data_IF_807938028702
#
_entry.id   IF_807938028702
#
_cell.length_a   1.000
_cell.length_b   1.000
_cell.length_c   1.000
_cell.angle_alpha   90.00
_cell.angle_beta   90.00
_cell.angle_gamma   90.00
#
_symmetry.space_group_name_H-M   'P 1'
#
loop_
_entity.id
_entity.type
_entity.pdbx_description
1 polymer ?
#
# COMPACT_ATOMS: atom_id res chain seq x y z
N UNK A 1 -7.17 -5.73 -14.40
CA UNK A 1 -7.38 -5.25 -13.27
C UNK A 1 -8.29 -4.47 -12.69
N UNK A 2 -8.73 -5.24 -11.33
CA UNK A 2 -9.79 -4.32 -10.75
C UNK A 2 -9.67 -2.76 -10.25
N UNK A 3 -9.88 -2.32 -11.56
CA UNK A 3 -10.16 -0.82 -10.90
C UNK A 3 -10.91 -0.55 -9.94
N UNK A 4 -12.07 -0.78 -9.10
CA UNK A 4 -12.55 -0.54 -8.65
C UNK A 4 -12.23 -0.67 -6.56
N UNK A 5 -11.48 -1.49 -6.82
CA UNK A 5 -10.55 -2.34 -5.71
C UNK A 5 -9.58 -1.32 -5.25
N UNK A 6 -8.83 -1.34 -6.44
CA UNK A 6 -7.84 -0.56 -6.52
C UNK A 6 -8.08 1.35 -5.88
N UNK A 7 -9.35 1.41 -6.27
CA UNK A 7 -9.57 3.22 -6.01
C UNK A 7 -10.27 3.15 -4.46
N UNK A 8 -11.23 2.11 -4.35
CA UNK A 8 -11.52 1.86 -2.86
C UNK A 8 -9.96 2.31 -1.87
N UNK A 9 -9.38 1.34 -1.85
CA UNK A 9 -8.16 1.09 -1.31
C UNK A 9 -7.31 2.75 -1.67
N UNK A 10 -6.77 3.40 -2.53
CA UNK A 10 -6.58 4.43 -2.42
C UNK A 10 -7.28 5.91 -1.78
N UNK A 11 -8.84 5.65 -2.17
CA UNK A 11 -9.85 6.46 -1.25
C UNK A 11 -9.48 6.19 0.22
N UNK A 12 -9.78 4.88 0.70
CA UNK A 12 -9.57 4.87 2.36
C UNK A 12 -7.78 5.50 2.37
N UNK A 13 -6.75 4.94 1.90
CA UNK A 13 -5.58 5.80 2.08
C UNK A 13 -5.84 7.73 2.58
N UNK A 14 -6.23 8.09 1.24
CA UNK A 14 -6.42 9.41 1.38
C UNK A 14 -7.12 10.09 3.01
N UNK A 15 -8.25 9.41 2.79
CA UNK A 15 -9.28 9.83 3.52
C UNK A 15 -8.36 9.18 5.08
N UNK A 16 -7.75 8.41 5.47
CA UNK A 16 -6.69 8.35 6.58
C UNK A 16 -5.70 9.31 6.62
N UNK A 17 -5.14 9.92 5.37
CA UNK A 17 -4.14 11.07 5.81
C UNK A 17 -4.63 12.24 6.17
N UNK A 18 -6.14 12.75 5.81
CA UNK A 18 -6.54 13.82 6.55
C UNK A 18 -7.57 14.06 7.66
N UNK A 19 -6.17 14.86 8.16
CA UNK A 19 -6.74 15.07 9.46
C UNK A 19 -7.42 15.47 10.30
N UNK A 20 -8.46 16.06 9.37
CA UNK A 20 -9.69 16.59 9.43
C UNK A 20 -10.80 16.31 9.45
N UNK A 21 -10.35 15.07 9.36
CA UNK A 21 -12.30 13.76 9.01
C UNK A 21 -13.42 14.26 9.53
N UNK A 22 -13.17 14.33 11.32
CA UNK A 22 -13.98 14.80 11.45
C UNK A 22 -14.31 15.86 12.45
N UNK A 23 -13.29 17.38 12.13
CA UNK A 23 -13.74 18.39 12.47
C UNK A 23 -14.13 19.51 12.00
N UNK A 24 -14.57 19.19 10.64
CA UNK A 24 -14.26 20.70 8.96
C UNK A 24 -15.69 21.24 9.49
N UNK A 25 -15.44 22.48 9.17
CA UNK A 25 -16.36 23.50 9.15
C UNK A 25 -17.16 23.27 8.26
N UNK A 26 -18.87 23.18 7.91
CA UNK A 26 -19.47 22.89 6.58
C UNK A 26 -19.03 23.43 5.29
N UNK A 27 -18.73 24.66 5.45
CA UNK A 27 -17.36 25.52 4.25
C UNK A 27 -16.82 24.84 3.59
N UNK A 28 -15.80 23.80 4.50
CA UNK A 28 -14.61 23.59 4.08
C UNK A 28 -14.41 22.16 3.26
N UNK A 29 -16.08 21.81 3.40
CA UNK A 29 -17.03 20.35 2.74
C UNK A 29 -16.10 20.04 1.51
N UNK A 30 -16.71 20.92 0.63
CA UNK A 30 -16.45 21.29 -0.78
C UNK A 30 -14.71 21.01 -1.12
N UNK A 31 -14.10 21.58 -0.71
CA UNK A 31 -12.36 21.90 -0.89
C UNK A 31 -11.91 20.37 -0.37
N UNK A 32 -12.27 19.78 0.95
CA UNK A 32 -12.12 18.64 1.40
C UNK A 32 -12.46 17.54 0.34
N UNK A 33 -13.66 17.96 0.10
CA UNK A 33 -13.82 16.33 -1.45
C UNK A 33 -12.73 16.65 -2.19
N UNK A 34 -12.78 17.82 -3.07
CA UNK A 34 -11.88 18.32 -3.93
C UNK A 34 -10.34 17.86 -3.47
N UNK A 35 -9.96 18.08 -2.41
CA UNK A 35 -8.50 17.11 -1.95
C UNK A 35 -8.39 16.19 -2.26
N UNK A 36 -9.46 15.35 -1.43
CA UNK A 36 -9.86 14.10 -1.19
C UNK A 36 -9.86 13.49 -2.49
N UNK A 37 -10.11 13.50 -3.46
CA UNK A 37 -10.56 13.02 -4.68
C UNK A 37 -9.29 13.60 -5.51
N UNK A 38 -8.55 14.66 -5.57
CA UNK A 38 -7.24 14.88 -5.91
C UNK A 38 -6.23 13.95 -4.99
N UNK A 39 -6.06 13.77 -4.33
CA UNK A 39 -5.18 12.57 -3.45
C UNK A 39 -5.10 11.37 -4.05
N UNK A 40 -6.63 10.82 -3.81
CA UNK A 40 -7.01 9.43 -4.27
C UNK A 40 -6.67 9.44 -5.82
N UNK A 41 -6.94 10.06 -6.83
CA UNK A 41 -6.43 10.34 -8.20
C UNK A 41 -5.15 9.80 -8.83
N UNK A 42 -4.19 11.06 -7.72
CA UNK A 42 -2.86 10.70 -7.70
C UNK A 42 -2.26 9.13 -7.11
N UNK A 43 -2.72 8.55 -6.23
CA UNK A 43 -2.70 7.17 -5.67
C UNK A 43 -2.64 6.31 -6.87
N UNK A 44 -3.82 6.28 -7.36
CA UNK A 44 -4.20 5.71 -8.06
C UNK A 44 -3.62 5.85 -9.52
N UNK A 45 -3.07 6.57 -9.85
CA UNK A 45 -1.69 7.04 -10.70
C UNK A 45 -0.68 6.10 -10.80
N UNK A 46 -0.23 6.67 -9.50
CA UNK A 46 1.16 5.47 -8.69
C UNK A 46 0.87 4.32 -8.93
N UNK A 47 -0.22 3.28 -8.57
CA UNK A 47 -0.55 2.11 -8.64
C UNK A 47 -0.44 1.77 -10.50
N UNK A 48 -1.15 2.48 -11.15
CA UNK A 48 -1.48 1.71 -12.42
C UNK A 48 0.42 1.98 -12.82
N UNK A 49 0.90 2.68 -12.49
CA UNK A 49 2.68 3.13 -13.30
C UNK A 49 3.33 2.09 -12.52
N UNK A 50 3.26 1.78 -11.28
CA UNK A 50 3.97 0.37 -10.86
C UNK A 50 3.43 -0.83 -11.10
N UNK A 51 2.11 -1.01 -11.52
CA UNK A 51 1.54 -2.39 -11.49
C UNK A 51 2.86 -3.71 -12.68
N UNK A 52 3.22 -3.10 -13.36
CA UNK A 52 4.68 -3.87 -13.95
C UNK A 52 5.47 -4.96 -13.29
N UNK A 53 5.25 -4.23 -11.76
CA UNK A 53 6.13 -4.84 -11.11
C UNK A 53 5.87 -6.56 -10.62
N UNK A 54 4.52 -6.93 -10.73
CA UNK A 54 3.61 -7.74 -10.21
C UNK A 54 2.65 -8.32 -11.36
N UNK A 55 2.80 -7.73 -12.60
CA UNK A 55 1.64 -8.24 -13.53
C UNK A 55 2.11 -9.48 -13.85
N UNK A 56 3.54 -10.51 -13.74
CA UNK A 56 3.29 -11.83 -14.18
C UNK A 56 2.73 -12.76 -13.00
N UNK A 57 2.30 -12.04 -11.63
CA UNK A 57 2.05 -13.43 -10.60
C UNK A 57 0.89 -13.18 -10.73
N UNK A 58 0.76 -14.51 -10.37
CA UNK A 58 -0.87 -15.02 -9.88
C UNK A 58 -1.63 -14.08 -8.84
N UNK A 59 -2.85 -13.94 -8.26
CA UNK A 59 -3.72 -12.61 -7.62
C UNK A 59 -3.07 -11.23 -7.58
N UNK A 60 -2.09 -10.79 -8.98
CA UNK A 60 -1.35 -9.51 -8.46
C UNK A 60 -2.29 -8.48 -8.32
N UNK A 61 -3.58 -8.74 -8.45
CA UNK A 61 -5.44 -7.36 -8.34
C UNK A 61 -4.99 -7.34 -6.37
N UNK A 62 -5.24 -8.95 -5.97
CA UNK A 62 -5.08 -8.98 -4.55
C UNK A 62 -3.72 -8.45 -4.07
N UNK A 63 -2.55 -8.60 -4.64
CA UNK A 63 -1.45 -8.43 -3.85
C UNK A 63 -1.41 -6.68 -3.72
N UNK A 64 -1.66 -5.98 -5.05
CA UNK A 64 -1.89 -4.53 -4.96
C UNK A 64 -2.25 -4.64 -4.04
N UNK A 65 -3.66 -4.62 -4.02
CA UNK A 65 -5.04 -3.92 -2.88
C UNK A 65 -4.51 -4.36 -1.38
N UNK A 66 -3.39 -5.34 -1.30
CA UNK A 66 -3.39 -6.25 0.21
C UNK A 66 -2.28 -4.82 0.52
N UNK A 67 -1.48 -4.81 -0.58
CA UNK A 67 -0.17 -3.72 -0.31
C UNK A 67 -0.48 -2.31 -0.16
N UNK A 68 -1.66 -1.57 -0.86
CA UNK A 68 -2.20 -0.61 -0.04
C UNK A 68 -2.90 -0.41 1.16
N UNK A 69 -3.45 -1.60 1.44
CA UNK A 69 -3.99 -1.63 2.69
C UNK A 69 -2.94 -1.98 4.04
N UNK A 70 -1.98 -2.63 3.50
CA UNK A 70 -0.93 -2.61 3.98
C UNK A 70 -0.30 -1.07 4.75
N UNK A 71 -0.07 -0.22 3.47
CA UNK A 71 0.32 1.02 3.84
C UNK A 71 -0.11 1.95 4.59
N UNK A 72 -1.97 1.55 4.46
CA UNK A 72 -2.70 2.44 5.02
C UNK A 72 -2.42 2.22 6.76
N UNK A 73 -2.40 1.09 7.27
CA UNK A 73 -2.05 1.09 8.69
C UNK A 73 -0.80 1.83 8.94
N UNK A 74 0.20 1.88 8.07
CA UNK A 74 1.15 2.55 8.27
C UNK A 74 1.04 4.14 8.33
N UNK A 75 0.00 5.15 7.66
CA UNK A 75 -0.06 5.86 7.27
C UNK A 75 -0.43 6.70 8.47
N UNK A 76 0.79 7.74 8.80
CA UNK A 76 0.87 8.56 9.79
C UNK A 76 0.60 9.94 8.88
N UNK A 77 -0.19 11.01 10.20
CA UNK A 77 -0.58 12.28 9.60
C UNK A 77 0.61 13.29 9.01
N UNK A 78 1.95 13.41 9.26
CA UNK A 78 2.69 13.98 8.13
C UNK A 78 3.32 13.72 7.09
N UNK A 79 2.20 12.30 6.48
CA UNK A 79 2.43 11.93 5.32
C UNK A 79 1.39 12.31 4.49
N UNK A 80 0.39 13.61 4.59
CA UNK A 80 -0.48 13.89 3.49
C UNK A 80 0.27 14.77 2.58
N UNK A 81 0.06 13.83 1.14
CA UNK A 81 0.78 14.84 0.19
C UNK A 81 1.55 14.49 -0.33
N UNK A 82 2.74 13.53 0.70
CA UNK A 82 3.62 12.76 0.30
C UNK A 82 3.89 11.72 -0.39
N UNK A 83 3.43 11.70 -1.64
CA UNK A 83 3.45 10.93 -2.90
C UNK A 83 4.44 10.03 -3.38
N UNK A 84 5.57 10.46 -3.07
CA UNK A 84 6.91 10.28 -2.97
C UNK A 84 7.31 8.89 -1.58
N UNK A 85 6.58 9.21 -0.51
CA UNK A 85 6.66 7.80 0.62
C UNK A 85 5.88 7.07 0.17
N UNK A 86 4.85 6.95 -0.64
CA UNK A 86 3.87 6.52 -1.23
C UNK A 86 3.98 5.69 -2.35
N UNK A 87 4.91 6.20 -3.04
CA UNK A 87 5.27 5.71 -4.57
C UNK A 87 6.55 4.43 -4.05
N UNK A 88 7.39 4.86 -2.95
CA UNK A 88 8.23 3.94 -2.70
C UNK A 88 8.13 2.90 -1.85
N UNK A 89 6.96 3.35 -0.65
CA UNK A 89 7.04 2.15 -0.04
C UNK A 89 6.30 1.19 -1.27
N UNK A 90 5.37 1.46 -1.95
CA UNK A 90 4.76 0.46 -2.61
C UNK A 90 5.68 0.03 -3.21
N UNK A 91 6.38 0.35 -4.29
CA UNK A 91 7.24 -0.32 -4.72
C UNK A 91 8.32 -1.44 -4.16
N UNK A 92 8.54 -1.06 -2.77
CA UNK A 92 9.05 -1.63 -1.91
C UNK A 92 8.80 -3.21 -1.40
N UNK A 93 7.33 -2.76 -1.28
CA UNK A 93 6.32 -3.75 -0.71
C UNK A 93 6.06 -5.01 -2.32
N UNK A 94 6.00 -4.18 -3.22
CA UNK A 94 5.83 -5.24 -4.64
C UNK A 94 7.01 -6.28 -4.78
N UNK A 95 8.64 -5.18 -4.69
CA UNK A 95 9.65 -6.05 -5.12
C UNK A 95 9.70 -6.84 -3.33
N UNK A 96 9.01 -6.75 -2.30
CA UNK A 96 9.06 -8.28 -1.98
C UNK A 96 8.15 -9.21 -2.04
N UNK A 97 7.67 -9.40 -2.47
CA UNK A 97 6.38 -10.02 -2.80
C UNK A 97 7.03 -10.79 -4.37
N UNK A 98 7.21 -10.04 -5.34
CA UNK A 98 8.18 -10.20 -6.63
C UNK A 98 9.38 -9.46 -6.89
N UNK A 99 10.81 -10.31 -6.34
CA UNK A 99 11.94 -9.64 -6.49
C UNK A 99 12.19 -9.57 -7.81
N UNK A 100 11.53 -8.36 -9.10
CA UNK A 100 12.41 -8.39 -10.01
C UNK A 100 13.67 -8.46 -10.34
N UNK A 101 14.34 -9.34 -11.03
CA UNK A 101 15.26 -9.66 -11.61
C UNK A 101 16.59 -9.78 -10.69
N UNK A 102 17.35 -10.89 -11.03
CA UNK A 102 18.90 -10.98 -10.76
C UNK A 102 19.50 -11.39 -9.65
N UNK A 103 18.36 -11.85 -8.61
CA UNK A 103 18.88 -12.88 -7.79
C UNK A 103 19.39 -14.12 -8.12
N UNK A 104 20.52 -14.24 -9.31
CA UNK A 104 20.94 -15.53 -9.24
C UNK A 104 21.32 -16.42 -8.35
N UNK A 105 22.10 -17.21 -8.42
CA UNK A 105 22.32 -18.42 -7.51
C UNK A 105 22.77 -17.75 -5.69
N UNK A 106 23.16 -16.71 -6.08
CA UNK A 106 23.89 -15.80 -4.82
C UNK A 106 22.67 -15.34 -4.00
N UNK A 107 21.74 -14.65 -5.01
CA UNK A 107 20.86 -14.12 -3.85
C UNK A 107 19.54 -15.41 -3.22
N UNK A 108 19.48 -16.07 -3.67
CA UNK A 108 18.61 -17.06 -2.93
C UNK A 108 18.46 -17.17 -1.26
N UNK A 109 19.91 -17.02 -0.65
CA UNK A 109 19.98 -17.31 0.92
C UNK A 109 19.34 -15.72 1.63
N UNK A 110 18.99 -14.61 0.63
CA UNK A 110 18.33 -13.64 1.34
C UNK A 110 16.99 -14.22 0.76
N UNK A 111 16.52 -13.87 -0.33
CA UNK A 111 14.63 -14.72 -0.39
C UNK A 111 14.79 -15.78 0.43
N UNK A 112 15.61 -16.31 0.91
CA UNK A 112 14.97 -17.92 2.31
C UNK A 112 14.96 -16.97 3.36
N UNK A 113 16.00 -16.21 3.67
CA UNK A 113 15.91 -15.36 5.45
C UNK A 113 14.39 -14.60 5.39
N UNK A 114 14.47 -13.72 3.85
CA UNK A 114 13.22 -12.71 3.75
C UNK A 114 11.85 -13.43 4.17
N UNK A 115 11.68 -14.89 3.49
CA UNK A 115 10.69 -15.92 3.56
C UNK A 115 10.23 -16.10 5.14
N UNK A 116 11.44 -16.80 5.98
CA UNK A 116 11.51 -17.07 7.10
C UNK A 116 10.94 -16.40 8.17
N UNK A 117 11.74 -14.82 7.98
CA UNK A 117 11.29 -13.76 8.60
C UNK A 117 9.34 -13.75 8.92
N UNK A 118 9.22 -13.34 7.51
CA UNK A 118 7.31 -13.38 6.88
C UNK A 118 6.90 -14.60 7.68
N UNK A 119 7.42 -15.24 7.49
CA UNK A 119 6.74 -16.97 7.86
C UNK A 119 6.19 -17.01 9.90
N UNK A 120 7.62 -16.00 9.78
CA UNK A 120 7.88 -16.68 11.81
C UNK A 120 6.49 -14.88 12.32
N UNK A 121 6.51 -13.96 11.46
CA UNK A 121 5.50 -12.64 11.49
C UNK A 121 4.40 -13.05 11.49
N UNK A 122 3.56 -14.08 10.30
CA UNK A 122 2.28 -14.86 10.14
C UNK A 122 1.99 -15.47 11.45
N UNK A 123 3.24 -16.13 11.86
CA UNK A 123 3.21 -17.57 12.85
C UNK A 123 2.28 -16.55 14.24
N UNK A 124 3.52 -15.66 14.45
CA UNK A 124 3.22 -14.90 15.37
C UNK A 124 1.65 -14.20 15.44
N UNK A 125 1.19 -13.63 14.31
CA UNK A 125 0.00 -13.01 14.33
C UNK A 125 -1.40 -13.53 14.39
N UNK A 126 -0.91 -15.26 14.41
CA UNK A 126 -2.35 -16.00 14.93
C UNK A 126 -2.08 -16.81 15.93
N UNK A 127 -1.16 -16.73 16.53
CA UNK A 127 -1.19 -16.75 18.32
C UNK A 127 -2.33 -15.72 19.17
N UNK A 128 -3.23 -16.47 19.94
CA UNK A 128 -4.08 -15.97 20.58
C UNK A 128 -3.49 -14.58 21.51
N UNK A 129 -3.61 -13.34 21.72
CA UNK A 129 -3.08 -12.59 22.80
C UNK A 129 -3.62 -13.53 23.72
N UNK A 130 -2.75 -13.68 24.75
CA UNK A 130 -2.72 -14.03 25.82
C UNK A 130 -3.40 -13.28 26.89
N UNK A 131 -4.59 -13.59 27.28
CA UNK A 131 -5.32 -12.68 27.90
C UNK A 131 -4.75 -12.71 29.09
#
# INVERSE_FOLDING_TARGET
>A
MDEQGIFEACFSLAEDLMWEKNTAPLDKIAAQIDELSRMTNKYVRIVKKNFFIIEDLPNRQEIMISAIIHLNALAIPPLKGNYHWFEYSLITLLEIVNPYSSAGKRGIPFLLAARNGLDQMIEWANYPDDE
#
